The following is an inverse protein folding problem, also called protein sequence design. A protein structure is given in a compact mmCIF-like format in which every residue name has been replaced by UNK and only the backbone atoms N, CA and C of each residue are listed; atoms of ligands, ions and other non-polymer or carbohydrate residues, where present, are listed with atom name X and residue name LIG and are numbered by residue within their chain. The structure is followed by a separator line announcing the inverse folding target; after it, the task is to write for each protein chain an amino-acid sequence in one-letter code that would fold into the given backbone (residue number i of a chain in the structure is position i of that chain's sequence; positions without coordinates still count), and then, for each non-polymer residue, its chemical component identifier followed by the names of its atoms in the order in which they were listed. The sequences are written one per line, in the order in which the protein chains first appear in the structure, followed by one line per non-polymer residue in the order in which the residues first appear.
data_IF_997194048832
#
_entry.id   IF_997194048832
#
_cell.length_a   1.000
_cell.length_b   1.000
_cell.length_c   1.000
_cell.angle_alpha   90.00
_cell.angle_beta   90.00
_cell.angle_gamma   90.00
#
_symmetry.space_group_name_H-M   'P 1'
#
loop_
_entity.id
_entity.type
_entity.pdbx_description
1 polymer ?
#
# COMPACT_ATOMS: atom_id res chain seq x y z
N UNK A 1 32.29 9.53 12.91
CA UNK A 1 30.80 10.88 12.95
C UNK A 1 29.37 9.75 12.75
N UNK A 2 28.73 9.74 13.63
CA UNK A 2 27.09 8.66 13.68
C UNK A 2 26.51 9.52 12.39
N UNK A 3 26.13 8.50 11.55
CA UNK A 3 25.05 9.19 10.48
C UNK A 3 23.89 8.30 9.96
N UNK A 4 22.75 8.82 9.55
CA UNK A 4 21.53 8.44 9.14
C UNK A 4 21.29 8.79 8.12
N UNK A 5 20.85 7.72 7.02
CA UNK A 5 20.29 8.31 5.65
C UNK A 5 19.10 6.80 5.64
N UNK A 6 18.06 7.83 6.03
CA UNK A 6 17.29 6.66 5.50
C UNK A 6 15.79 7.06 5.30
N UNK A 7 14.82 6.70 4.56
CA UNK A 7 13.77 7.07 3.98
C UNK A 7 12.76 5.71 4.02
N UNK A 8 11.61 6.36 4.37
CA UNK A 8 10.29 4.94 4.50
C UNK A 8 9.44 6.21 3.88
N UNK A 9 8.43 5.50 3.26
CA UNK A 9 7.12 5.44 2.27
C UNK A 9 6.07 4.60 2.00
N UNK A 10 4.92 5.04 2.24
CA UNK A 10 3.72 4.81 2.07
C UNK A 10 2.84 5.46 1.15
N UNK A 11 2.80 4.99 -0.02
CA UNK A 11 1.78 5.76 -1.17
C UNK A 11 1.70 4.63 -2.40
N UNK A 12 0.70 5.15 -3.11
CA UNK A 12 0.49 4.77 -4.25
C UNK A 12 1.39 5.00 -5.83
N UNK A 13 1.59 3.90 -6.47
CA UNK A 13 2.36 4.08 -7.66
C UNK A 13 1.37 5.22 -9.09
N UNK A 14 2.05 6.39 -9.19
CA UNK A 14 1.32 6.96 -10.28
C UNK A 14 1.24 6.61 -11.81
N UNK A 15 2.11 5.81 -11.97
CA UNK A 15 2.22 4.87 -13.24
C UNK A 15 2.69 3.14 -13.24
N UNK A 16 3.07 2.72 -14.45
CA UNK A 16 3.70 1.06 -13.85
C UNK A 16 4.91 1.78 -13.77
N UNK A 17 5.60 0.23 -13.53
CA UNK A 17 7.00 0.32 -12.82
C UNK A 17 7.64 0.10 -14.48
N UNK A 18 9.00 0.73 -15.00
CA UNK A 18 9.79 0.79 -15.74
C UNK A 18 10.67 0.07 -15.23
N UNK A 19 11.22 -1.58 -16.02
CA UNK A 19 12.24 -2.17 -15.59
C UNK A 19 12.96 -2.18 -16.91
N UNK A 20 14.47 -1.94 -16.37
CA UNK A 20 15.79 -1.79 -17.24
C UNK A 20 16.65 -2.85 -17.10
N UNK A 21 17.23 -3.83 -18.51
CA UNK A 21 18.56 -4.74 -17.48
C UNK A 21 19.31 -4.26 -18.04
N UNK A 22 20.38 -4.41 -17.19
CA UNK A 22 21.65 -3.71 -17.37
C UNK A 22 22.20 -4.64 -18.44
N UNK A 23 23.59 -4.91 -18.99
CA UNK A 23 24.09 -5.28 -19.89
C UNK A 23 25.18 -6.92 -19.04
N UNK A 24 25.42 -6.96 -18.11
CA UNK A 24 25.96 -8.01 -16.79
C UNK A 24 24.28 -8.60 -16.65
N UNK A 25 23.09 -8.28 -16.78
CA UNK A 25 21.98 -8.97 -16.50
C UNK A 25 21.44 -8.67 -15.63
N UNK A 26 22.03 -7.75 -14.71
CA UNK A 26 20.98 -6.88 -13.34
C UNK A 26 19.98 -6.19 -13.79
N UNK A 27 18.62 -6.49 -13.21
CA UNK A 27 17.45 -5.51 -13.39
C UNK A 27 17.46 -4.15 -12.42
N UNK A 28 16.90 -3.29 -12.93
CA UNK A 28 16.62 -1.95 -12.47
C UNK A 28 15.03 -1.15 -12.66
N UNK A 29 14.74 -1.37 -11.62
CA UNK A 29 13.44 -1.06 -11.97
C UNK A 29 13.18 0.51 -10.89
N UNK A 30 12.55 1.29 -11.46
CA UNK A 30 11.68 3.03 -11.22
C UNK A 30 10.32 2.63 -11.17
N UNK A 31 10.15 3.02 -10.01
CA UNK A 31 8.52 3.51 -9.58
C UNK A 31 8.87 5.14 -9.34
N UNK A 32 7.35 5.50 -9.54
CA UNK A 32 6.97 6.90 -9.21
C UNK A 32 5.66 6.87 -7.97
N UNK A 33 6.30 6.94 -6.91
CA UNK A 33 5.34 7.18 -5.66
C UNK A 33 4.62 8.35 -5.02
N UNK A 34 3.18 8.53 -5.00
CA UNK A 34 2.71 9.24 -4.61
C UNK A 34 2.31 9.52 -3.14
N UNK A 35 3.47 10.48 -2.31
CA UNK A 35 2.28 11.09 -0.94
C UNK A 35 1.67 12.24 -0.60
N UNK A 36 0.28 12.07 -0.45
CA UNK A 36 -0.81 12.81 -0.36
C UNK A 36 -0.73 13.20 1.29
N UNK A 37 -0.26 14.84 1.43
CA UNK A 37 -0.49 15.02 3.06
C UNK A 37 -2.48 15.94 2.87
N UNK A 38 -3.06 16.08 3.74
CA UNK A 38 -4.22 16.69 3.61
C UNK A 38 -4.19 17.43 5.15
N UNK A 39 -4.92 19.22 5.23
CA UNK A 39 -4.88 19.82 6.20
C UNK A 39 -6.06 20.66 6.04
N UNK A 40 -6.72 20.91 7.52
CA UNK A 40 -7.31 22.18 6.98
C UNK A 40 -6.84 23.83 7.35
N UNK A 41 -6.80 24.54 6.04
CA UNK A 41 -6.03 26.23 6.48
C UNK A 41 -6.68 27.07 7.41
N UNK A 42 -6.80 28.24 7.75
CA UNK A 42 -7.25 28.90 8.73
C UNK A 42 -8.28 29.37 8.30
N UNK A 43 -8.97 29.13 6.96
CA UNK A 43 -10.42 29.61 6.97
C UNK A 43 -10.87 28.53 7.16
N UNK A 44 -10.76 27.09 7.29
CA UNK A 44 -11.49 25.94 7.16
C UNK A 44 -11.53 25.08 6.38
N UNK A 45 -10.86 25.57 5.14
CA UNK A 45 -10.94 24.77 3.74
C UNK A 45 -9.88 23.56 4.23
N UNK A 46 -10.25 22.46 3.13
CA UNK A 46 -9.43 21.12 3.29
C UNK A 46 -8.36 21.73 1.91
N UNK A 47 -7.38 21.78 2.25
CA UNK A 47 -6.46 21.88 1.27
C UNK A 47 -5.18 20.48 1.05
N UNK A 48 -4.84 19.89 0.00
CA UNK A 48 -4.04 18.56 0.06
C UNK A 48 -2.66 19.32 -1.05
N UNK A 49 -2.01 18.06 -0.24
CA UNK A 49 -0.47 18.30 -1.47
C UNK A 49 -0.45 16.96 -1.58
N UNK A 50 -0.01 16.82 -2.74
CA UNK A 50 1.17 15.67 -3.70
C UNK A 50 2.23 15.31 -3.45
N UNK A 51 2.67 14.88 -2.85
CA UNK A 51 4.74 14.67 -2.77
C UNK A 51 4.90 13.37 -4.25
N UNK A 52 5.77 13.68 -5.50
CA UNK A 52 6.40 12.49 -6.01
C UNK A 52 7.35 12.14 -5.84
N UNK A 53 8.09 10.94 -5.37
CA UNK A 53 8.85 10.28 -5.02
C UNK A 53 8.96 9.25 -5.87
N UNK A 54 10.56 9.56 -6.45
CA UNK A 54 11.15 8.40 -7.43
C UNK A 54 12.32 7.48 -6.55
N UNK A 55 11.92 6.18 -7.18
CA UNK A 55 12.47 5.07 -5.97
C UNK A 55 12.91 3.94 -7.19
N UNK A 56 14.17 3.29 -6.86
CA UNK A 56 14.99 2.65 -7.93
C UNK A 56 15.03 1.68 -7.03
N UNK A 57 14.67 0.16 -7.85
CA UNK A 57 15.26 -0.96 -7.00
C UNK A 57 16.36 -1.31 -7.82
N UNK A 58 17.19 -2.54 -7.63
CA UNK A 58 18.07 -2.93 -8.00
C UNK A 58 18.14 -4.25 -7.93
N UNK A 59 18.59 -5.10 -8.73
CA UNK A 59 18.73 -7.26 -8.52
C UNK A 59 17.05 -7.32 -8.52
N UNK A 60 17.28 -8.77 -7.53
CA UNK A 60 15.67 -9.57 -6.98
C UNK A 60 14.48 -8.54 -6.86
N UNK A 61 15.02 -7.78 -6.03
CA UNK A 61 14.01 -6.86 -5.58
C UNK A 61 13.23 -5.64 -6.72
N UNK A 62 13.85 -5.39 -8.10
CA UNK A 62 13.70 -4.69 -9.22
C UNK A 62 13.08 -6.16 -10.12
N UNK A 63 12.90 -7.18 -9.94
CA UNK A 63 12.71 -8.04 -10.89
C UNK A 63 10.80 -8.22 -10.39
N UNK A 64 11.06 -8.47 -8.42
CA UNK A 64 9.73 -8.08 -7.73
C UNK A 64 8.83 -7.27 -8.16
N UNK A 65 9.10 -5.77 -8.06
CA UNK A 65 8.96 -4.32 -8.25
C UNK A 65 7.87 -4.62 -9.46
N UNK A 66 9.27 -5.09 -10.97
CA UNK A 66 8.43 -4.85 -12.26
C UNK A 66 7.53 -5.85 -12.06
N UNK A 67 7.32 -6.90 -11.81
CA UNK A 67 6.23 -8.60 -12.21
C UNK A 67 5.45 -7.93 -11.36
N UNK A 68 5.04 -7.26 -10.16
CA UNK A 68 4.12 -7.35 -9.21
C UNK A 68 3.67 -5.84 -8.94
N UNK A 69 3.91 -4.99 -9.21
CA UNK A 69 3.44 -3.64 -9.30
C UNK A 69 2.76 -3.26 -10.32
N UNK A 70 1.95 -2.25 -10.24
CA UNK A 70 0.83 -1.26 -11.23
C UNK A 70 0.57 -0.45 -10.85
N UNK A 71 0.67 0.79 -11.63
CA UNK A 71 -0.45 1.81 -11.42
C UNK A 71 -1.75 1.66 -10.42
N UNK A 72 -1.12 2.88 -9.37
CA UNK A 72 -2.40 2.60 -8.36
C UNK A 72 -1.53 1.48 -7.01
N UNK A 73 -1.05 0.73 -7.32
CA UNK A 73 -0.54 0.15 -6.52
C UNK A 73 -0.28 0.45 -5.12
N UNK A 74 -0.62 0.10 -3.72
CA UNK A 74 -0.51 0.84 -2.73
C UNK A 74 0.91 0.05 -2.23
N UNK A 75 2.25 0.51 -1.86
CA UNK A 75 3.34 0.20 -1.01
C UNK A 75 4.06 0.97 0.27
N UNK A 76 4.34 -0.38 0.84
CA UNK A 76 5.52 0.35 1.78
C UNK A 76 6.97 0.20 0.84
N UNK A 77 7.85 1.31 0.97
CA UNK A 77 9.41 0.91 1.14
C UNK A 77 10.51 1.89 1.93
N UNK A 78 10.86 1.02 2.38
CA UNK A 78 12.30 1.76 2.97
C UNK A 78 13.22 1.52 1.82
N UNK A 79 14.13 2.75 2.40
CA UNK A 79 15.56 2.88 1.27
C UNK A 79 16.56 4.57 1.88
N UNK A 80 17.12 4.78 0.83
CA UNK A 80 17.85 5.91 1.65
C UNK A 80 18.26 6.68 0.46
N UNK A 81 18.26 8.19 0.10
CA UNK A 81 18.79 8.95 -0.38
C UNK A 81 20.02 8.78 -0.92
N UNK A 82 19.86 8.82 -2.56
CA UNK A 82 21.37 9.22 -3.53
C UNK A 82 21.21 10.38 -4.37
N UNK A 83 21.93 10.80 -4.27
CA UNK A 83 21.80 12.42 -5.75
C UNK A 83 22.89 11.75 -5.88
N UNK A 84 22.92 11.48 -7.86
CA UNK A 84 23.71 11.41 -8.95
C UNK A 84 24.04 12.91 -9.79
N UNK A 85 24.83 12.97 -10.00
CA UNK A 85 25.39 13.89 -10.76
C UNK A 85 25.39 13.56 -11.97
N UNK A 86 24.82 14.58 -13.16
CA UNK A 86 24.92 14.30 -14.64
C UNK A 86 25.12 15.45 -15.45
N UNK A 87 24.89 15.03 -16.51
CA UNK A 87 25.16 16.15 -17.79
C UNK A 87 24.28 16.50 -18.36
N UNK A 88 23.41 17.57 -18.72
CA UNK A 88 22.36 17.39 -19.96
C UNK A 88 22.74 17.42 -21.46
N UNK A 89 22.14 17.81 -22.22
CA UNK A 89 22.74 17.99 -23.53
C UNK A 89 23.62 18.71 -24.31
N UNK A 90 23.31 20.17 -23.45
CA UNK A 90 23.76 21.15 -23.22
C UNK A 90 25.41 21.80 -22.43
N UNK A 91 25.42 20.34 -22.04
CA UNK A 91 26.66 20.22 -21.29
C UNK A 91 26.52 21.13 -19.54
N UNK A 92 25.67 21.28 -19.24
CA UNK A 92 25.48 21.45 -17.96
C UNK A 92 25.40 20.32 -16.57
N UNK A 93 25.75 20.92 -15.55
CA UNK A 93 25.79 19.85 -14.82
C UNK A 93 24.22 19.88 -14.23
N UNK A 94 23.94 18.67 -13.92
CA UNK A 94 22.42 18.66 -13.25
C UNK A 94 22.67 17.68 -11.58
N UNK A 95 21.76 18.00 -10.91
CA UNK A 95 21.69 16.78 -9.86
C UNK A 95 20.18 16.11 -9.60
N UNK A 96 19.93 14.94 -9.56
CA UNK A 96 18.92 14.11 -9.43
C UNK A 96 19.23 13.30 -7.97
N UNK A 97 17.83 13.32 -6.80
CA UNK A 97 17.92 13.40 -5.62
C UNK A 97 16.93 11.84 -6.22
N UNK A 98 17.14 10.55 -6.01
CA UNK A 98 16.30 9.53 -5.83
C UNK A 98 16.24 8.77 -4.60
N UNK A 99 15.49 7.65 -4.39
CA UNK A 99 15.43 7.44 -3.70
C UNK A 99 15.81 5.26 -3.90
N UNK A 100 16.41 4.74 -3.39
CA UNK A 100 17.39 3.64 -3.60
C UNK A 100 16.85 2.60 -2.61
N UNK A 101 15.97 2.01 -3.19
CA UNK A 101 14.79 1.06 -2.34
C UNK A 101 15.93 0.11 -1.54
N UNK A 102 16.16 -0.19 -0.01
CA UNK A 102 16.67 -1.54 0.23
C UNK A 102 15.38 -2.72 0.60
N UNK A 103 14.41 -2.18 0.89
CA UNK A 103 13.11 -3.13 0.72
C UNK A 103 11.82 -2.86 0.81
N UNK A 104 10.74 -3.73 0.37
CA UNK A 104 9.67 -3.08 0.08
C UNK A 104 8.30 -4.20 0.07
N UNK A 105 7.12 -3.61 1.06
CA UNK A 105 5.92 -4.68 1.08
C UNK A 105 4.81 -4.08 0.85
N UNK A 106 4.07 -5.08 -0.10
CA UNK A 106 3.24 -4.61 -1.11
C UNK A 106 1.65 -4.64 -0.13
N UNK A 107 1.35 -3.25 -0.17
CA UNK A 107 0.01 -3.16 0.86
C UNK A 107 -1.74 -3.48 0.54
N UNK A 108 -1.47 -3.31 -0.96
CA UNK A 108 -2.83 -3.44 -1.08
C UNK A 108 -3.50 -4.72 -0.74
N UNK A 109 -4.94 -4.70 -0.42
CA UNK A 109 -5.89 -6.30 -0.85
C UNK A 109 -4.95 -6.97 -2.78
N UNK A 110 -5.19 -7.61 -2.62
CA UNK A 110 -5.36 -8.74 -3.81
C UNK A 110 -6.55 -7.73 -4.56
N UNK A 111 -6.29 -6.57 -5.10
CA UNK A 111 -7.81 -6.78 -5.94
C UNK A 111 -8.13 -7.72 -6.64
N UNK A 112 -9.22 -7.76 -5.95
CA UNK A 112 -10.17 -8.79 -6.96
C UNK A 112 -9.92 -9.14 -8.05
N UNK A 113 -9.23 -10.65 -7.99
CA UNK A 113 -9.85 -11.45 -9.07
C UNK A 113 -11.33 -11.23 -9.41
N UNK A 114 -11.88 -10.17 -10.61
CA UNK A 114 -12.86 -10.19 -10.33
C UNK A 114 -13.49 -11.50 -10.97
N UNK A 115 -14.14 -12.26 -10.29
CA UNK A 115 -14.91 -13.68 -10.63
C UNK A 115 -15.10 -13.96 -12.07
N UNK A 116 -14.26 -15.07 -12.18
CA UNK A 116 -15.07 -15.72 -13.93
C UNK A 116 -15.82 -16.68 -13.25
N UNK A 117 -16.77 -16.50 -13.48
CA UNK A 117 -18.26 -17.34 -13.11
C UNK A 117 -17.72 -18.32 -13.81
N UNK A 118 -17.71 -19.67 -13.19
CA UNK A 118 -17.54 -21.33 -13.60
C UNK A 118 -18.87 -21.38 -13.19
N UNK A 119 -19.40 -21.93 -13.62
CA UNK A 119 -20.48 -23.07 -13.90
C UNK A 119 -21.20 -23.99 -12.55
N UNK A 120 -22.75 -24.30 -12.80
CA UNK A 120 -23.11 -25.09 -11.85
C UNK A 120 -22.51 -26.41 -11.86
N UNK A 121 -22.45 -26.11 -10.56
CA UNK A 121 -22.78 -28.36 -9.63
C UNK A 121 -23.90 -28.04 -8.59
N UNK A 122 -24.81 -28.89 -9.59
CA UNK A 122 -26.21 -29.30 -9.33
C UNK A 122 -25.46 -30.05 -8.18
N UNK A 123 -26.26 -29.49 -6.79
CA UNK A 123 -26.17 -30.42 -5.24
C UNK A 123 -27.87 -30.63 -5.49
N UNK A 124 -27.89 -32.21 -5.49
CA UNK A 124 -29.22 -32.24 -5.47
C UNK A 124 -30.11 -32.40 -3.96
N UNK A 125 -30.89 -31.47 -3.18
CA UNK A 125 -31.65 -30.79 -2.21
C UNK A 125 -32.31 -32.20 -1.65
N UNK A 126 -32.01 -32.63 -0.46
CA UNK A 126 -32.74 -33.47 0.17
C UNK A 126 -33.59 -33.27 0.90
N UNK A 127 -34.54 -33.39 0.86
CA UNK A 127 -36.09 -32.96 1.63
C UNK A 127 -36.26 -33.32 3.27
N UNK A 128 -36.62 -31.98 4.16
CA UNK A 128 -36.48 -32.07 5.50
C UNK A 128 -37.58 -33.24 5.84
N UNK A 129 -37.61 -33.72 6.93
CA UNK A 129 -38.94 -34.16 7.91
C UNK A 129 -39.74 -32.85 8.66
N UNK A 130 -40.78 -32.64 8.12
CA UNK A 130 -41.74 -31.75 8.91
C UNK A 130 -42.26 -32.86 10.12
N UNK A 131 -42.26 -31.97 11.73
CA UNK A 131 -42.42 -32.06 12.72
C UNK A 131 -42.66 -31.43 13.73
N UNK A 132 -43.67 -30.85 14.14
CA UNK A 132 -44.07 -29.97 15.23
C UNK A 132 -43.75 -30.24 16.13
N UNK A 133 -44.35 -28.90 17.11
CA UNK A 133 -44.10 -29.14 18.43
C UNK A 133 -44.16 -27.61 19.17
N UNK A 134 -45.24 -27.12 19.93
CA UNK A 134 -44.95 -25.92 20.35
C UNK A 134 -44.54 -25.92 21.48
N UNK A 135 -43.97 -24.77 21.94
CA UNK A 135 -43.89 -24.19 23.70
C UNK A 135 -42.87 -23.03 23.57
N UNK A 136 -44.04 -21.68 23.77
CA UNK A 136 -43.06 -20.48 24.34
C UNK A 136 -43.52 -20.59 26.06
N UNK A 137 -43.24 -19.68 27.11
CA UNK A 137 -42.23 -18.51 27.11
C UNK A 137 -41.42 -18.68 27.84
N UNK A 138 -40.33 -17.88 28.57
CA UNK A 138 -40.07 -17.15 29.62
C UNK A 138 -38.90 -16.19 29.45
N UNK A 139 -39.37 -15.02 30.00
CA UNK A 139 -38.56 -14.31 30.50
C UNK A 139 -37.29 -14.55 30.96
N UNK A 140 -35.92 -13.50 31.50
CA UNK A 140 -34.63 -13.41 31.66
C UNK A 140 -34.16 -12.20 31.68
N UNK A 141 -34.54 -11.08 32.52
CA UNK A 141 -33.74 -9.82 32.17
C UNK A 141 -32.41 -10.21 32.93
N UNK A 142 -31.58 -8.90 31.92
CA UNK A 142 -30.28 -8.77 33.03
C UNK A 142 -28.43 -8.70 31.97
N UNK A 143 -28.44 -7.58 31.98
CA UNK A 143 -27.52 -7.13 32.32
C UNK A 143 -26.57 -6.28 31.07
N UNK A 144 -26.91 -4.84 31.26
CA UNK A 144 -26.14 -3.80 30.61
C UNK A 144 -24.66 -4.38 30.86
N UNK A 145 -23.73 -4.45 30.58
CA UNK A 145 -22.12 -4.23 30.42
C UNK A 145 -21.70 -2.24 30.15
N UNK A 146 -21.62 -1.63 30.94
CA UNK A 146 -21.30 -0.12 30.73
C UNK A 146 -20.19 -0.49 30.35
N UNK A 147 -19.11 -0.47 29.16
CA UNK A 147 -18.25 -0.06 29.35
C UNK A 147 -18.01 1.66 29.29
N UNK A 148 -17.37 1.93 30.82
CA UNK A 148 -17.11 3.05 31.06
C UNK A 148 -15.77 3.36 30.33
N UNK A 149 -15.11 4.34 30.25
CA UNK A 149 -13.94 5.19 30.30
C UNK A 149 -12.70 4.58 30.79
N UNK A 150 -11.74 4.68 29.11
CA UNK A 150 -10.44 4.30 29.47
C UNK A 150 -9.94 5.67 28.75
N UNK A 151 -9.78 6.99 29.70
CA UNK A 151 -9.05 8.20 29.71
C UNK A 151 -7.75 7.40 29.25
N UNK A 152 -7.21 7.69 27.87
CA UNK A 152 -6.20 7.45 27.67
C UNK A 152 -5.55 8.77 27.60
N UNK A 153 -5.01 8.71 29.07
CA UNK A 153 -3.93 10.02 28.90
C UNK A 153 -2.15 9.41 28.62
N UNK A 154 -1.70 9.81 27.46
CA UNK A 154 -0.96 9.73 26.87
C UNK A 154 -0.18 11.38 26.80
N UNK A 155 1.07 10.74 28.22
CA UNK A 155 1.57 12.70 28.47
C UNK A 155 2.95 12.35 27.21
N UNK A 156 2.55 13.70 26.56
CA UNK A 156 3.51 14.16 25.51
C UNK A 156 4.81 14.59 26.65
#
# INVERSE_FOLDING_TARGET
MASVNKVILVGNLGRDPETRYMPDGGAITNISIATTASWKDKSGEKQEQTEWHRVAFFGKLAEIAGEYLKKGSQVYVEGKLRTRKWQDKDGVEKYTTEIIADSMQMLGSRGGMGGADAGGGDYPRSPAPSGGGAAKPAAGKGGAAKFDDMDDDIPF
#
